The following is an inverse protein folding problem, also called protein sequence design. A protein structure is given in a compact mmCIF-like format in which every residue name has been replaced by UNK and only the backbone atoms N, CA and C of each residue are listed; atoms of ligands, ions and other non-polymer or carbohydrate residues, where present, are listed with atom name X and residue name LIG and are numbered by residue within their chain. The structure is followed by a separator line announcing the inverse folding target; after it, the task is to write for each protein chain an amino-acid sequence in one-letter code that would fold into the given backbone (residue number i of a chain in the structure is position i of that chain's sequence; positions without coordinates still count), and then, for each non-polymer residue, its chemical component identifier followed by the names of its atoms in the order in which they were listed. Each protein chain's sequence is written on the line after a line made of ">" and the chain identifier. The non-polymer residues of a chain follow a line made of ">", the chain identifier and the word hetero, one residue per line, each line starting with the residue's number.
data_IF_954318374902
#
_entry.id   IF_954318374902
#
_cell.length_a   1.000
_cell.length_b   1.000
_cell.length_c   1.000
_cell.angle_alpha   90.00
_cell.angle_beta   90.00
_cell.angle_gamma   90.00
#
_symmetry.space_group_name_H-M   'P 1'
#
loop_
_entity.id
_entity.type
_entity.pdbx_description
1 polymer ?
#
# COMPACT_ATOMS: atom_id res chain seq x y z
N UNK A 1 13.24 6.61 1.55
CA UNK A 1 12.20 5.19 1.64
C UNK A 1 10.95 5.83 0.64
N UNK A 2 10.17 5.40 0.44
CA UNK A 2 9.17 5.94 -0.14
C UNK A 2 8.10 5.84 0.46
N UNK A 3 6.75 7.04 0.24
CA UNK A 3 5.78 7.24 1.04
C UNK A 3 4.99 7.72 0.03
N UNK A 4 4.05 6.83 0.48
CA UNK A 4 2.44 6.54 -0.40
C UNK A 4 1.59 7.60 0.61
N UNK A 5 0.78 7.94 -0.35
CA UNK A 5 -0.95 8.37 0.00
C UNK A 5 -2.37 7.11 -0.41
N UNK A 6 -2.59 6.85 0.82
CA UNK A 6 -3.21 5.81 1.11
C UNK A 6 -4.44 6.03 0.99
N UNK A 7 -5.25 6.24 0.00
CA UNK A 7 -7.19 6.77 -0.09
C UNK A 7 -7.88 5.65 -0.43
N UNK A 8 -8.65 5.00 0.91
CA UNK A 8 -9.49 3.91 0.83
C UNK A 8 -10.68 4.48 0.63
N UNK A 9 -12.12 3.72 -0.10
CA UNK A 9 -13.13 4.95 -0.38
C UNK A 9 -13.89 5.57 0.98
N UNK A 10 -14.52 6.50 1.16
CA UNK A 10 -15.39 7.52 1.68
C UNK A 10 -16.68 6.84 1.64
N UNK A 11 -17.18 6.24 0.53
CA UNK A 11 -18.33 5.88 -0.05
C UNK A 11 -19.17 5.35 0.81
N UNK A 12 -19.90 5.75 2.22
CA UNK A 12 -20.70 4.58 2.76
C UNK A 12 -22.13 4.63 2.12
N UNK A 13 -22.31 5.30 0.99
CA UNK A 13 -23.59 4.91 0.38
C UNK A 13 -23.53 3.57 -0.37
N UNK A 14 -22.88 3.11 -1.02
CA UNK A 14 -22.52 2.05 -1.64
C UNK A 14 -22.83 1.25 -0.90
N UNK A 15 -23.57 0.18 -0.85
CA UNK A 15 -24.07 -0.76 0.07
C UNK A 15 -23.58 -2.11 -1.09
N UNK A 16 -22.91 -2.93 -0.51
CA UNK A 16 -23.12 -4.18 -0.94
C UNK A 16 -24.30 -5.38 -0.87
N UNK A 17 -24.39 -5.75 -1.60
CA UNK A 17 -25.65 -6.90 -2.23
C UNK A 17 -25.45 -7.57 -1.11
N UNK A 18 -26.75 -8.14 -0.80
CA UNK A 18 -27.14 -9.24 0.13
C UNK A 18 -26.60 -8.61 1.34
N UNK A 19 -26.49 -7.21 1.78
CA UNK A 19 -25.97 -6.84 3.23
C UNK A 19 -24.96 -6.96 3.99
N UNK A 20 -23.88 -6.91 2.86
CA UNK A 20 -22.44 -7.35 3.02
C UNK A 20 -22.13 -6.07 4.09
N UNK A 21 -22.50 -4.71 4.27
CA UNK A 21 -21.70 -3.66 4.75
C UNK A 21 -21.51 -2.59 3.56
N UNK A 22 -20.75 -2.09 3.75
CA UNK A 22 -20.43 -0.49 2.47
C UNK A 22 -19.03 -0.54 1.75
N UNK A 23 -18.56 0.11 0.99
CA UNK A 23 -17.59 0.00 0.37
C UNK A 23 -16.43 1.00 0.69
N UNK A 24 -16.87 2.06 1.74
CA UNK A 24 -16.19 2.52 3.00
C UNK A 24 -15.27 1.52 4.02
N UNK A 25 -16.44 0.37 4.37
CA UNK A 25 -16.22 -0.17 5.61
C UNK A 25 -14.96 -1.28 5.40
N UNK A 26 -15.36 -2.18 3.77
CA UNK A 26 -14.13 -3.18 3.36
C UNK A 26 -13.22 -2.51 3.01
N UNK A 27 -13.23 -1.42 2.25
CA UNK A 27 -12.05 -0.68 2.12
C UNK A 27 -11.30 -0.21 2.68
N UNK A 28 -11.52 0.20 4.08
CA UNK A 28 -11.15 0.79 5.50
C UNK A 28 -10.58 -0.46 5.83
N UNK A 29 -10.99 -1.64 5.80
CA UNK A 29 -10.81 -3.19 6.20
C UNK A 29 -9.30 -3.49 5.66
N UNK A 30 -9.53 -3.17 4.69
CA UNK A 30 -8.28 -3.62 3.80
C UNK A 30 -7.06 -3.22 4.02
N UNK A 31 -7.33 -1.59 3.95
CA UNK A 31 -6.18 -0.53 4.63
C UNK A 31 -5.95 -0.64 5.68
N UNK A 32 -6.46 -1.26 6.66
CA UNK A 32 -6.01 -1.83 7.81
C UNK A 32 -4.93 -2.51 7.80
N UNK A 33 -5.16 -3.94 6.77
CA UNK A 33 -4.83 -5.03 6.93
C UNK A 33 -3.40 -4.89 6.19
N UNK A 34 -3.20 -3.48 5.27
CA UNK A 34 -2.20 -3.19 4.44
C UNK A 34 -1.05 -2.82 5.64
N UNK A 35 -1.61 -1.50 6.88
CA UNK A 35 -0.35 -0.88 7.12
C UNK A 35 0.38 -1.71 7.95
N UNK A 36 0.37 -2.23 8.69
CA UNK A 36 1.29 -3.57 9.44
C UNK A 36 2.12 -3.85 8.38
N UNK A 37 1.70 -4.62 7.14
CA UNK A 37 2.68 -4.93 6.53
C UNK A 37 3.60 -3.93 5.01
N UNK A 38 2.86 -2.58 4.92
CA UNK A 38 3.58 -1.79 4.69
C UNK A 38 4.59 -1.12 5.47
N UNK A 39 4.20 -1.35 7.02
CA UNK A 39 5.19 -0.65 7.71
C UNK A 39 6.16 -1.61 7.41
N UNK A 40 5.98 -3.05 8.10
CA UNK A 40 7.56 -4.14 8.16
C UNK A 40 8.00 -4.25 6.80
N UNK A 41 7.78 -3.76 5.36
CA UNK A 41 8.30 -3.55 4.54
C UNK A 41 8.83 -2.43 4.36
N UNK A 42 8.78 -1.67 5.18
CA UNK A 42 9.45 -0.34 4.97
C UNK A 42 9.04 0.78 4.00
N UNK A 43 7.54 0.70 3.89
CA UNK A 43 7.11 1.59 2.84
C UNK A 43 6.02 2.89 3.94
N UNK A 44 6.63 4.09 4.27
CA UNK A 44 5.79 5.06 4.52
C UNK A 44 4.56 5.46 4.20
N UNK A 45 3.57 5.54 4.92
CA UNK A 45 2.46 6.09 4.66
C UNK A 45 1.61 7.35 5.46
N UNK A 46 0.69 8.03 4.61
CA UNK A 46 -0.52 8.74 4.89
C UNK A 46 -1.69 8.27 4.61
N UNK A 47 -3.14 8.45 5.73
CA UNK A 47 -4.02 7.81 4.96
C UNK A 47 -4.79 9.11 5.11
N UNK A 48 -6.30 8.41 4.27
CA UNK A 48 -7.53 9.61 4.27
C UNK A 48 -8.34 8.85 5.56
N UNK A 49 -8.99 9.37 6.19
CA UNK A 49 -10.12 9.64 6.91
C UNK A 49 -11.81 9.26 6.34
N UNK A 50 -12.47 8.26 6.98
CA UNK A 50 -13.79 7.60 6.71
C UNK A 50 -14.54 9.30 6.66
N UNK A 51 -14.35 10.32 7.35
CA UNK A 51 -15.24 11.39 7.44
C UNK A 51 -14.97 12.85 6.27
N UNK A 52 -13.96 12.25 5.36
CA UNK A 52 -12.94 12.73 4.62
C UNK A 52 -13.94 12.01 3.08
N UNK A 53 -13.77 13.49 2.10
CA UNK A 53 -14.53 13.30 0.75
C UNK A 53 -13.18 12.69 -0.12
N UNK A 54 -13.54 12.42 -1.44
CA UNK A 54 -12.39 12.49 -2.47
C UNK A 54 -11.85 13.23 -2.65
N UNK A 55 -12.41 14.35 -2.59
CA UNK A 55 -11.57 16.00 -3.30
C UNK A 55 -10.95 16.26 -1.72
N UNK A 56 -11.20 15.98 -0.73
CA UNK A 56 -10.59 16.23 0.08
C UNK A 56 -9.45 15.47 0.56
N UNK A 57 -9.52 14.54 -0.05
CA UNK A 57 -8.48 12.68 -0.28
C UNK A 57 -7.35 13.87 -1.12
N UNK A 58 -7.77 14.10 -2.37
CA UNK A 58 -6.98 14.61 -3.66
C UNK A 58 -6.05 15.54 -2.85
N UNK A 59 -7.04 16.13 -1.65
CA UNK A 59 -6.30 18.18 -1.73
C UNK A 59 -5.30 17.78 -0.28
N UNK A 60 -5.58 16.50 0.25
CA UNK A 60 -4.30 16.33 1.62
C UNK A 60 -3.45 15.45 0.56
N UNK A 61 -3.48 14.80 -0.18
CA UNK A 61 -2.52 13.98 -0.92
C UNK A 61 -1.80 15.29 -1.52
N UNK A 62 -2.56 15.97 -2.24
CA UNK A 62 -1.17 17.05 -3.16
C UNK A 62 -0.91 18.10 -1.65
N UNK A 63 -1.45 18.27 -0.86
CA UNK A 63 -0.44 18.90 0.02
C UNK A 63 0.55 18.35 0.86
N UNK A 64 0.85 17.34 0.69
CA UNK A 64 2.30 16.44 0.56
C UNK A 64 3.13 16.08 -0.02
N UNK A 65 3.93 15.27 -0.65
CA UNK A 65 4.91 14.66 -1.43
C UNK A 65 5.16 12.85 -0.79
N UNK A 66 4.30 12.31 -2.13
CA UNK A 66 4.13 11.06 -2.37
C UNK A 66 4.57 10.51 -3.50
N UNK A 67 5.19 8.97 -3.28
CA UNK A 67 5.96 8.45 -4.61
C UNK A 67 4.71 7.78 -5.31
N UNK A 68 3.41 7.75 -4.63
CA UNK A 68 2.84 7.15 -5.28
C UNK A 68 0.98 7.63 -4.21
N UNK A 69 -0.05 7.98 -5.10
CA UNK A 69 -1.41 7.99 -4.70
C UNK A 69 -2.31 6.37 -4.89
N UNK A 70 -2.17 5.87 -4.25
CA UNK A 70 -3.08 4.41 -4.25
C UNK A 70 -4.51 4.74 -3.27
N UNK A 71 -5.82 4.76 -4.43
CA UNK A 71 -6.65 4.93 -3.63
C UNK A 71 -7.67 2.93 -4.25
N UNK A 72 -8.54 2.95 -3.57
CA UNK A 72 -9.09 1.67 -2.96
C UNK A 72 -10.16 1.88 -3.06
N UNK A 73 -11.11 1.26 -3.85
CA UNK A 73 -12.76 1.41 -4.00
C UNK A 73 -13.19 -0.20 -4.93
N UNK A 74 -13.98 -0.26 -4.68
CA UNK A 74 -15.26 -1.40 -5.57
C UNK A 74 -16.22 -0.58 -6.40
N UNK A 75 -16.14 -1.49 -7.09
CA UNK A 75 -17.18 -0.92 -8.81
C UNK A 75 -18.64 -1.44 -8.50
N UNK A 76 -19.24 -0.79 -8.98
CA UNK A 76 -20.89 -1.13 -9.60
C UNK A 76 -21.20 -0.80 -10.92
N UNK A 77 -21.97 -2.15 -11.35
CA UNK A 77 -22.45 -2.16 -12.73
C UNK A 77 -23.12 -0.59 -12.94
N UNK A 78 -23.50 -0.70 -14.21
CA UNK A 78 -24.34 0.57 -14.37
C UNK A 78 -25.92 0.59 -14.14
N UNK A 79 -26.90 1.32 -14.22
CA UNK A 79 -28.43 1.80 -13.95
C UNK A 79 -29.08 0.32 -14.80
N UNK A 80 -29.14 -0.71 -14.55
CA UNK A 80 -29.93 -1.80 -15.47
C UNK A 80 -29.05 -2.61 -15.62
N UNK A 81 -27.87 -2.72 -15.18
CA UNK A 81 -26.85 -4.21 -15.45
C UNK A 81 -26.67 -4.00 -14.23
N UNK A 82 -27.13 -4.29 -12.98
CA UNK A 82 -26.65 -4.61 -11.85
C UNK A 82 -26.61 -6.45 -11.11
N UNK A 83 -25.46 -6.04 -10.93
CA UNK A 83 -25.34 -7.68 -10.56
C UNK A 83 -24.67 -8.86 -11.93
N UNK A 84 -24.34 -7.73 -12.86
CA UNK A 84 -24.03 -8.54 -14.36
C UNK A 84 -23.08 -8.36 -14.39
N UNK A 85 -21.82 -7.53 -14.20
CA UNK A 85 -20.37 -7.75 -14.39
C UNK A 85 -19.45 -7.69 -13.33
N UNK A 86 -18.30 -8.19 -13.46
CA UNK A 86 -17.50 -8.94 -12.67
C UNK A 86 -16.25 -8.35 -12.77
N UNK A 87 -14.91 -8.66 -12.00
CA UNK A 87 -13.42 -8.12 -12.56
C UNK A 87 -12.66 -7.22 -12.06
N UNK A 88 -11.85 -6.89 -11.87
CA UNK A 88 -11.10 -5.94 -10.72
C UNK A 88 -10.25 -4.72 -11.98
N UNK A 89 -10.25 -3.54 -12.23
CA UNK A 89 -9.71 -2.47 -12.71
C UNK A 89 -9.06 -2.01 -12.09
N UNK A 90 -7.73 -1.56 -12.71
CA UNK A 90 -6.53 -0.85 -12.09
C UNK A 90 -6.36 0.81 -12.91
N UNK A 91 -7.34 1.50 -12.99
CA UNK A 91 -7.10 2.84 -13.48
C UNK A 91 -6.01 3.59 -13.23
N UNK A 92 -5.64 4.33 -14.25
CA UNK A 92 -4.37 4.91 -13.95
C UNK A 92 -4.56 6.28 -14.80
N UNK A 93 -3.72 7.42 -14.24
CA UNK A 93 -3.77 8.75 -15.71
C UNK A 93 -2.47 8.34 -17.44
N UNK A 94 -3.22 8.11 -18.27
CA UNK A 94 -2.70 7.60 -19.70
C UNK A 94 -1.23 8.76 -19.46
N UNK A 95 -1.03 10.01 -19.28
CA UNK A 95 0.00 10.94 -19.14
C UNK A 95 0.91 10.77 -18.34
N UNK A 96 0.80 9.46 -17.10
CA UNK A 96 1.79 9.11 -15.98
C UNK A 96 2.15 7.64 -16.21
N UNK A 97 3.39 7.96 -17.11
CA UNK A 97 3.89 5.95 -16.97
C UNK A 97 4.65 5.69 -15.95
N UNK A 98 4.71 6.04 -14.76
CA UNK A 98 5.00 5.77 -13.46
C UNK A 98 3.71 5.54 -12.64
N UNK A 99 2.53 5.90 -12.93
CA UNK A 99 1.49 5.48 -12.72
C UNK A 99 0.60 3.58 -13.47
N UNK A 100 0.81 3.90 -14.69
CA UNK A 100 0.95 3.18 -16.02
C UNK A 100 1.57 1.64 -14.90
N UNK A 101 2.69 1.76 -14.99
CA UNK A 101 3.92 1.18 -13.59
C UNK A 101 3.45 0.42 -13.31
N UNK A 102 2.95 1.32 -12.18
CA UNK A 102 2.19 0.86 -10.45
C UNK A 102 0.90 -0.38 -10.99
N UNK A 103 -0.36 0.48 -11.88
CA UNK A 103 -1.28 -0.29 -12.19
C UNK A 103 -0.64 -1.61 -12.79
N UNK A 104 0.33 -1.63 -13.69
CA UNK A 104 0.75 -3.30 -13.90
C UNK A 104 1.16 -4.39 -12.92
N UNK A 105 1.83 -4.07 -12.22
CA UNK A 105 2.18 -4.84 -10.91
C UNK A 105 1.04 -4.64 -9.80
N UNK A 106 0.35 -3.81 -9.57
CA UNK A 106 -0.96 -4.51 -9.21
C UNK A 106 -1.98 -5.41 -10.03
N UNK A 107 -2.08 -5.48 -11.11
CA UNK A 107 -3.04 -6.12 -11.53
C UNK A 107 -1.96 -7.79 -11.90
N UNK A 108 -0.73 -7.75 -11.45
CA UNK A 108 -0.29 -9.27 -12.35
C UNK A 108 -0.45 -10.06 -10.63
N UNK A 109 -0.20 -8.72 -9.10
CA UNK A 109 -0.29 -9.93 -8.26
C UNK A 109 -1.76 -9.92 -7.78
N UNK A 110 -2.60 -9.36 -8.37
CA UNK A 110 -4.28 -9.57 -8.48
C UNK A 110 -4.82 -10.93 -9.00
N UNK A 111 -4.51 -10.97 -10.42
CA UNK A 111 -4.74 -12.33 -11.35
C UNK A 111 -4.26 -13.28 -10.44
N UNK A 112 -3.07 -13.32 -9.69
CA UNK A 112 -2.77 -14.53 -9.14
C UNK A 112 -3.75 -14.93 -7.78
N UNK A 113 -4.54 -13.85 -7.57
CA UNK A 113 -5.53 -14.04 -6.28
C UNK A 113 -7.19 -14.35 -6.79
N UNK A 114 -7.46 -13.25 -7.87
CA UNK A 114 -8.89 -13.21 -8.30
C UNK A 114 -9.02 -14.48 -9.10
N UNK A 115 -10.36 -15.35 -8.99
CA UNK A 115 -10.61 -16.33 -9.11
C UNK A 115 -10.89 -16.18 -10.96
N UNK A 116 -11.52 -14.79 -11.65
CA UNK A 116 -11.30 -14.87 -13.08
C UNK A 116 -10.35 -13.73 -13.51
N UNK A 117 -8.84 -14.09 -13.49
CA UNK A 117 -7.73 -13.62 -13.43
C UNK A 117 -7.88 -13.05 -15.00
N UNK A 118 -8.78 -13.30 -16.33
CA UNK A 118 -9.05 -12.77 -17.58
C UNK A 118 -9.41 -11.62 -17.16
N UNK A 119 -10.51 -11.09 -16.33
CA UNK A 119 -11.00 -9.65 -15.93
C UNK A 119 -10.30 -9.10 -14.95
N UNK A 120 -9.08 -9.63 -15.04
CA UNK A 120 -7.93 -8.18 -14.02
C UNK A 120 -7.38 -7.72 -15.59
N UNK A 121 -7.25 -6.08 -15.23
CA UNK A 121 -6.61 -5.82 -16.21
C UNK A 121 -6.38 -3.89 -15.70
N UNK A 122 -5.43 -2.95 -16.34
CA UNK A 122 -5.20 -2.00 -16.37
C UNK A 122 -6.13 -1.09 -17.43
N UNK A 123 -6.68 0.15 -16.75
CA UNK A 123 -7.39 0.84 -17.70
C UNK A 123 -7.15 2.42 -17.65
N UNK A 124 -6.51 2.92 -18.08
CA UNK A 124 -6.15 4.37 -18.99
C UNK A 124 -7.59 5.19 -18.37
N UNK A 125 -7.65 6.11 -17.67
CA UNK A 125 -8.81 6.94 -17.66
C UNK A 125 -8.40 8.52 -17.25
N UNK A 126 -9.05 9.60 -17.91
CA UNK A 126 -8.87 11.05 -17.40
C UNK A 126 -10.26 11.76 -16.41
N UNK A 127 -11.04 10.71 -16.36
CA UNK A 127 -12.23 11.29 -15.68
C UNK A 127 -12.30 11.18 -14.40
N UNK A 128 -11.83 9.94 -13.42
CA UNK A 128 -11.40 9.87 -12.27
C UNK A 128 -10.74 10.68 -11.55
N UNK A 129 -11.13 11.73 -10.83
CA UNK A 129 -10.48 12.55 -9.74
C UNK A 129 -9.14 12.03 -9.24
N UNK A 130 -9.27 11.30 -8.55
CA UNK A 130 -7.87 10.91 -7.57
C UNK A 130 -6.98 10.28 -8.51
N UNK A 131 -7.26 10.16 -9.60
CA UNK A 131 -6.44 9.56 -10.60
C UNK A 131 -5.48 10.87 -11.39
N UNK A 132 -6.54 11.78 -11.65
CA UNK A 132 -5.93 12.80 -12.80
C UNK A 132 -5.49 14.26 -11.87
N UNK A 133 -6.20 14.71 -10.73
CA UNK A 133 -5.61 15.66 -9.53
C UNK A 133 -4.85 15.95 -8.53
N UNK A 134 -4.28 14.30 -9.19
CA UNK A 134 -3.19 14.00 -7.33
C UNK A 134 -2.39 14.65 -8.21
N UNK A 135 -1.08 15.01 -7.76
CA UNK A 135 0.49 15.18 -7.98
C UNK A 135 1.35 14.36 -8.12
N UNK A 136 1.12 13.17 -7.01
CA UNK A 136 1.85 11.71 -7.16
C UNK A 136 1.01 11.29 -8.29
N UNK A 137 2.07 10.52 -8.55
CA UNK A 137 1.25 8.88 -9.56
C UNK A 137 0.36 8.26 -8.77
N UNK A 138 -0.61 8.08 -9.38
CA UNK A 138 -1.66 7.26 -8.69
C UNK A 138 -2.36 6.48 -9.70
N UNK A 139 -3.00 5.38 -8.57
CA UNK A 139 -3.63 4.36 -9.37
C UNK A 139 -4.89 4.23 -8.30
N UNK A 140 -5.84 4.11 -9.05
CA UNK A 140 -6.99 3.81 -8.19
C UNK A 140 -7.60 2.12 -8.57
N UNK A 141 -8.08 1.85 -7.76
CA UNK A 141 -8.43 0.30 -7.64
C UNK A 141 -9.47 0.37 -7.58
N UNK A 142 -10.39 -0.47 -8.64
CA UNK A 142 -11.52 -1.29 -8.61
C UNK A 142 -11.42 -2.82 -8.17
N UNK A 143 -11.58 -3.08 -7.06
CA UNK A 143 -11.36 -4.45 -6.44
C UNK A 143 -12.25 -5.42 -6.82
N UNK A 144 -13.04 -5.44 -7.93
CA UNK A 144 -14.85 -6.62 -8.02
C UNK A 144 -16.02 -5.25 -8.03
N UNK A 145 -16.69 -6.39 -7.70
CA UNK A 145 -18.50 -5.49 -8.38
C UNK A 145 -19.15 -5.73 -6.96
N UNK A 146 -19.27 -4.71 -6.20
CA UNK A 146 -20.12 -5.24 -4.67
C UNK A 146 -21.52 -5.18 -4.91
N UNK A 147 -22.00 -4.78 -6.21
CA UNK A 147 -23.37 -5.32 -7.03
C UNK A 147 -23.26 -6.76 -6.99
N UNK A 148 -22.77 -7.16 -7.67
CA UNK A 148 -22.16 -8.64 -8.10
C UNK A 148 -22.29 -9.78 -6.83
N UNK A 149 -22.99 -10.17 -6.64
CA UNK A 149 -22.93 -11.50 -4.86
C UNK A 149 -21.88 -12.42 -4.91
N UNK A 150 -21.37 -12.52 -6.01
CA UNK A 150 -19.68 -13.22 -6.27
C UNK A 150 -18.62 -12.54 -6.13
N UNK A 151 -18.67 -11.28 -6.89
CA UNK A 151 -17.52 -10.32 -6.40
C UNK A 151 -17.64 -10.07 -4.99
N UNK A 152 -18.62 -9.29 -4.56
CA UNK A 152 -18.97 -8.93 -2.87
C UNK A 152 -18.81 -10.14 -1.88
N UNK A 153 -18.93 -11.00 -2.02
CA UNK A 153 -18.12 -12.34 -1.32
C UNK A 153 -16.91 -12.75 -1.69
N UNK A 154 -16.24 -12.82 -2.78
CA UNK A 154 -14.79 -12.92 -2.55
C UNK A 154 -14.25 -11.59 -1.96
N UNK A 155 -14.02 -10.52 -2.11
CA UNK A 155 -13.73 -9.45 -1.73
C UNK A 155 -14.26 -9.35 -0.13
N UNK A 156 -15.23 -9.58 1.00
CA UNK A 156 -15.23 -10.25 2.14
C UNK A 156 -14.93 -11.28 2.85
N UNK A 157 -14.56 -11.71 1.50
CA UNK A 157 -13.49 -12.91 2.17
C UNK A 157 -11.98 -13.34 1.88
N UNK A 158 -11.46 -12.13 1.51
CA UNK A 158 -9.86 -12.19 0.80
C UNK A 158 -9.75 -10.63 1.26
N UNK A 159 -9.98 -10.51 2.53
CA UNK A 159 -9.44 -8.86 2.80
C UNK A 159 -7.68 -8.77 3.17
N UNK A 160 -7.57 -10.16 4.05
CA UNK A 160 -5.92 -10.20 4.01
C UNK A 160 -4.71 -10.40 2.91
N UNK A 161 -5.66 -11.57 1.68
CA UNK A 161 -4.78 -11.92 0.75
C UNK A 161 -4.75 -10.79 -0.47
N UNK A 162 -6.00 -9.77 -0.56
CA UNK A 162 -5.54 -8.65 -1.29
C UNK A 162 -4.35 -7.69 -0.59
N UNK A 163 -4.62 -7.21 1.21
CA UNK A 163 -3.75 -6.54 1.53
C UNK A 163 -2.21 -6.93 0.81
N UNK A 164 -1.65 -8.73 1.40
CA UNK A 164 -0.99 -9.08 0.75
C UNK A 164 0.16 -9.01 -0.31
N UNK A 165 -0.90 -9.22 -1.67
CA UNK A 165 -0.81 -8.89 -2.79
C UNK A 165 -0.65 -7.19 -2.95
N UNK A 166 -1.19 -6.51 -2.81
CA UNK A 166 -1.38 -5.09 -2.57
C UNK A 166 0.18 -4.38 -1.96
N UNK A 167 0.43 -5.32 -1.16
CA UNK A 167 1.65 -4.71 -0.54
C UNK A 167 2.72 -5.60 -0.89
N UNK A 168 2.76 -6.55 -1.25
CA UNK A 168 4.21 -7.10 -1.97
C UNK A 168 4.07 -6.37 -3.70
N UNK A 169 3.07 -5.91 -4.50
CA UNK A 169 2.94 -5.39 -5.51
C UNK A 169 3.98 -3.57 -5.30
N UNK A 170 3.25 -3.43 -4.55
CA UNK A 170 4.36 -1.68 -3.95
C UNK A 170 5.31 -2.45 -3.73
N UNK A 171 5.83 -3.14 -2.82
CA UNK A 171 7.08 -3.69 -2.50
C UNK A 171 8.04 -3.83 -4.31
N UNK A 172 7.72 -4.66 -5.18
CA UNK A 172 8.39 -4.69 -6.25
C UNK A 172 8.67 -3.31 -6.93
N UNK A 173 7.04 -2.41 -7.08
CA UNK A 173 7.45 -1.48 -8.13
C UNK A 173 8.33 -0.63 -7.07
N UNK A 174 8.38 -0.16 -5.93
CA UNK A 174 9.69 0.32 -5.55
C UNK A 174 11.05 -0.25 -5.41
N UNK A 175 10.98 -1.60 -5.96
CA UNK A 175 12.43 -2.37 -5.27
C UNK A 175 13.05 -2.55 -4.06
N UNK A 176 11.98 -2.69 -3.26
CA UNK A 176 11.88 -3.47 -1.64
C UNK A 176 11.35 -5.00 -1.61
N UNK A 177 12.18 -5.70 -0.90
CA UNK A 177 12.00 -6.52 0.16
C UNK A 177 10.75 -6.65 0.35
N UNK A 178 9.70 -7.41 0.46
CA UNK A 178 8.27 -7.38 1.00
C UNK A 178 8.88 -8.25 2.41
N UNK A 179 7.89 -8.03 3.40
CA UNK A 179 7.87 -8.71 4.64
C UNK A 179 6.36 -8.75 5.22
N UNK A 180 5.63 -9.72 5.51
CA UNK A 180 4.32 -9.90 6.23
C UNK A 180 5.00 -9.23 7.62
N UNK A 181 3.91 -9.09 7.79
CA UNK A 181 3.36 -8.34 9.23
C UNK A 181 4.38 -9.02 10.30
N UNK A 182 5.15 -8.31 11.39
CA UNK A 182 6.04 -8.90 12.49
C UNK A 182 5.81 -7.95 13.57
N UNK A 183 5.87 -9.06 14.98
CA UNK A 183 6.11 -7.90 16.11
C UNK A 183 7.02 -7.45 16.12
N UNK A 184 7.20 -5.97 16.41
CA UNK A 184 8.50 -5.20 16.48
C UNK A 184 9.16 -5.62 17.52
N UNK A 185 10.80 -5.66 17.42
CA UNK A 185 11.27 -5.16 19.05
C UNK A 185 12.11 -4.38 19.49
N UNK A 186 12.49 -4.48 20.75
CA UNK A 186 13.47 -3.29 21.07
C UNK A 186 14.76 -3.60 20.59
N UNK A 187 15.61 -2.92 20.12
CA UNK A 187 16.95 -3.27 19.85
C UNK A 187 18.12 -1.90 20.09
N UNK A 188 19.03 -2.36 20.34
CA UNK A 188 20.23 -1.10 20.72
C UNK A 188 21.41 -1.13 19.96
N UNK A 189 21.99 0.00 19.74
CA UNK A 189 23.09 -0.19 18.49
C UNK A 189 24.47 -0.46 19.25
N UNK A 190 25.12 -1.26 18.79
CA UNK A 190 26.30 -1.56 19.29
C UNK A 190 27.75 -1.65 18.11
N UNK A 191 28.16 -0.49 18.58
CA UNK A 191 29.90 -0.21 17.62
C UNK A 191 30.70 0.44 19.09
N UNK A 192 31.70 -0.85 18.72
CA UNK A 192 32.67 -0.56 19.15
C UNK A 192 33.26 1.51 19.14
N UNK A 193 33.54 1.62 17.81
CA UNK A 193 34.13 3.10 17.16
C UNK A 193 32.94 3.16 16.01
N UNK A 194 33.00 4.18 16.03
CA UNK A 194 32.15 5.18 14.63
C UNK A 194 30.53 5.22 15.02
N UNK A 195 30.38 5.09 13.47
CA UNK A 195 28.44 4.73 13.97
C UNK A 195 28.48 4.25 12.96
N UNK A 196 26.72 3.35 13.24
CA UNK A 196 25.71 2.77 12.37
C UNK A 196 25.51 3.23 11.36
N UNK A 197 25.73 3.20 10.66
CA UNK A 197 25.01 3.85 9.31
C UNK A 197 24.17 3.10 8.73
N UNK A 198 22.96 3.71 8.29
CA UNK A 198 21.55 3.45 8.12
C UNK A 198 21.36 3.31 6.93
N UNK A 199 20.51 2.86 6.13
CA UNK A 199 20.19 2.73 4.88
C UNK A 199 18.57 2.79 4.39
N UNK A 200 18.56 3.68 2.89
CA UNK A 200 17.10 3.28 2.30
C UNK A 200 17.30 1.75 1.70
N UNK A 201 18.25 1.34 1.22
CA UNK A 201 17.62 -0.50 0.94
C UNK A 201 18.47 -1.15 1.78
N UNK A 202 18.71 -2.34 1.77
CA UNK A 202 19.46 -3.21 2.23
C UNK A 202 20.69 -3.20 1.95
N UNK A 203 21.50 -2.68 1.45
CA UNK A 203 22.85 -2.68 0.49
C UNK A 203 23.52 -1.53 0.87
N UNK A 204 24.84 -1.51 1.00
CA UNK A 204 25.73 -0.92 1.38
C UNK A 204 25.69 0.34 0.13
N UNK A 205 25.50 -0.37 -0.87
CA UNK A 205 25.45 0.72 -2.11
C UNK A 205 24.39 1.90 -2.31
N UNK A 206 23.32 1.85 -1.07
CA UNK A 206 22.37 2.46 -1.11
C UNK A 206 22.20 3.60 -0.81
N UNK A 207 21.67 4.42 -0.59
CA UNK A 207 21.62 6.06 -0.24
C UNK A 207 21.64 5.87 1.27
N UNK A 208 22.15 6.69 1.79
CA UNK A 208 22.98 6.86 3.61
C UNK A 208 21.06 7.77 4.20
N UNK A 209 20.64 7.07 5.05
CA UNK A 209 19.37 7.92 5.86
C UNK A 209 19.46 8.30 6.87
N UNK A 210 20.44 7.78 7.84
CA UNK A 210 21.09 8.19 9.21
C UNK A 210 22.15 7.43 9.52
N UNK A 211 23.07 8.21 10.86
CA UNK A 211 23.73 7.76 11.07
C UNK A 211 23.83 7.84 12.74
N UNK A 212 23.95 6.60 13.55
CA UNK A 212 23.60 6.45 14.84
C UNK A 212 24.54 5.54 16.07
N UNK A 213 24.68 6.14 17.03
CA UNK A 213 26.00 6.29 17.84
C UNK A 213 25.35 4.96 18.52
N UNK A 214 26.49 4.09 19.32
CA UNK A 214 26.64 3.14 19.98
C UNK A 214 25.50 3.83 21.19
N UNK A 215 24.71 2.43 21.66
CA UNK A 215 23.48 2.36 22.86
C UNK A 215 22.62 3.38 22.47
N UNK A 216 22.17 3.67 20.80
CA UNK A 216 21.10 4.14 20.44
C UNK A 216 20.00 3.26 20.53
N UNK A 217 18.74 3.23 21.02
CA UNK A 217 17.83 2.57 20.60
C UNK A 217 17.00 3.02 19.57
N UNK A 218 16.64 1.61 19.25
CA UNK A 218 15.96 1.42 18.06
C UNK A 218 14.61 0.66 18.27
N UNK A 219 13.74 0.37 17.12
CA UNK A 219 12.58 -0.50 16.99
C UNK A 219 12.94 -1.69 15.63
N UNK A 220 13.30 -2.68 16.10
CA UNK A 220 13.96 -3.97 14.80
C UNK A 220 12.14 -3.92 14.42
N UNK A 221 11.74 -3.63 13.00
CA UNK A 221 10.70 -3.73 12.23
C UNK A 221 10.42 -5.71 11.92
N UNK A 222 12.12 -5.66 11.21
CA UNK A 222 12.10 -7.12 10.76
C UNK A 222 13.25 -7.30 10.23
N UNK A 223 13.46 -8.61 9.70
CA UNK A 223 14.96 -9.13 9.52
C UNK A 223 14.76 -9.20 7.73
N UNK A 224 16.27 -9.12 7.37
CA UNK A 224 16.46 -9.55 5.65
C UNK A 224 17.60 -9.42 5.63
N UNK A 225 17.99 -10.90 5.25
CA UNK A 225 19.62 -11.50 5.12
C UNK A 225 20.51 -10.67 5.81
N UNK A 226 20.25 -10.81 6.80
CA UNK A 226 22.09 -9.88 7.89
C UNK A 226 21.16 -8.32 7.61
N UNK A 227 20.08 -7.64 7.46
CA UNK A 227 19.85 -6.49 7.18
C UNK A 227 18.44 -6.21 8.41
N UNK A 228 18.56 -5.73 9.10
CA UNK A 228 17.45 -4.97 10.03
C UNK A 228 16.88 -3.93 9.38
N UNK A 229 15.77 -3.59 9.25
CA UNK A 229 14.82 -2.85 9.13
C UNK A 229 14.21 -2.56 10.53
N UNK A 230 14.94 -1.19 10.86
CA UNK A 230 14.66 -0.14 11.96
C UNK A 230 13.89 1.33 12.07
N UNK A 231 13.39 1.33 13.01
CA UNK A 231 12.68 2.50 13.12
C UNK A 231 13.83 3.09 14.39
N UNK A 232 13.41 4.49 14.38
CA UNK A 232 14.51 5.38 14.76
C UNK A 232 13.69 7.14 14.88
N UNK A 233 13.18 7.10 16.00
CA UNK A 233 11.99 8.55 15.74
C UNK A 233 11.28 8.29 14.51
N UNK A 234 11.14 9.21 14.15
CA UNK A 234 9.61 9.48 12.85
C UNK A 234 11.09 8.84 11.47
N UNK A 235 11.99 8.23 11.48
CA UNK A 235 12.47 7.74 10.36
C UNK A 235 12.44 5.92 10.46
N UNK A 236 13.07 5.93 9.39
CA UNK A 236 13.23 4.00 9.31
C UNK A 236 14.10 3.75 7.64
N UNK A 237 14.76 3.06 8.21
CA UNK A 237 16.10 2.16 7.24
C UNK A 237 16.40 1.27 7.50
N UNK A 238 17.19 0.78 6.57
CA UNK A 238 17.61 -0.70 6.97
C UNK A 238 19.54 -0.27 7.46
N UNK A 239 19.63 -0.99 8.37
CA UNK A 239 21.11 -1.39 9.18
C UNK A 239 21.73 -2.88 9.34
N UNK A 240 22.96 -2.97 9.23
CA UNK A 240 23.57 -4.20 9.24
C UNK A 240 23.13 -4.97 10.53
N UNK A 241 22.71 -6.05 10.87
CA UNK A 241 22.30 -6.80 11.95
C UNK A 241 23.57 -7.09 12.66
N UNK A 242 24.70 -7.06 12.80
CA UNK A 242 25.65 -7.32 13.26
C UNK A 242 25.99 -6.41 14.52
N UNK A 243 25.71 -5.15 14.18
CA UNK A 243 25.96 -3.92 15.10
C UNK A 243 24.44 -3.54 15.61
N UNK A 244 23.53 -4.84 16.14
CA UNK A 244 22.11 -4.40 16.64
C UNK A 244 21.86 -5.76 17.58
N UNK A 245 21.95 -5.41 18.85
CA UNK A 245 21.68 -6.55 20.03
C UNK A 245 19.94 -6.57 20.10
N UNK A 246 19.30 -7.00 19.77
CA UNK A 246 17.71 -7.52 19.67
C UNK A 246 17.31 -8.09 20.59
N UNK A 247 16.47 -7.97 21.80
CA UNK A 247 15.92 -8.84 22.77
C UNK A 247 14.60 -8.57 23.72
#
# INVERSE_FOLDING_TARGET
>A
MPTIYLSPSTQEFNEYVNGLGTEEEWMNRLADAMEPQLTASGIRFTRNTPDMTAASSIQASNAGSYDLHLALHTNASGAGQEGRNRGILAFYYPGSPRGQRAAGFFVDGLKAIYPLPALVRTEPTTTIGEVRRTRAPAVLLELGFHDNPEDAQWIVTHIDAMAESLVLSLTEYFGLPFFPASTPQPGEVRVDLGVLDVYARPSYDSALVAQLYDGARVTVVNEYYGWYLIRFGDQVGYADARFLAVG
#
